data_IF_259957403097
#
_entry.id   IF_259957403097
#
_cell.length_a   1.000
_cell.length_b   1.000
_cell.length_c   1.000
_cell.angle_alpha   90.00
_cell.angle_beta   90.00
_cell.angle_gamma   90.00
#
_symmetry.space_group_name_H-M   'P 1'
#
loop_
_entity.id
_entity.type
_entity.pdbx_description
1 polymer ?
#
# COMPACT_ATOMS: atom_id res chain seq x y z
N UNK A 1 -23.17 -9.66 -5.26
CA UNK A 1 -21.81 -9.32 -4.15
C UNK A 1 -21.24 -8.63 -5.02
N UNK A 2 -20.75 -7.32 -4.52
CA UNK A 2 -20.11 -6.39 -5.33
C UNK A 2 -18.45 -7.19 -5.78
N UNK A 3 -17.89 -6.09 -6.57
CA UNK A 3 -16.68 -6.43 -6.84
C UNK A 3 -16.15 -6.38 -5.65
N UNK A 4 -15.77 -5.29 -4.87
CA UNK A 4 -14.97 -4.95 -3.82
C UNK A 4 -14.93 -6.53 -2.83
N UNK A 5 -15.89 -7.14 -2.58
CA UNK A 5 -16.50 -8.17 -1.43
C UNK A 5 -15.79 -9.39 -2.51
N UNK A 6 -15.64 -9.60 -3.75
CA UNK A 6 -15.04 -10.37 -4.30
C UNK A 6 -13.27 -10.24 -4.08
N UNK A 7 -13.12 -8.80 -4.39
CA UNK A 7 -11.91 -9.02 -4.56
C UNK A 7 -10.72 -8.60 -2.98
N UNK A 8 -12.05 -8.90 -2.05
CA UNK A 8 -11.53 -9.12 -0.53
C UNK A 8 -10.92 -10.52 -0.39
N UNK A 9 -12.25 -11.21 -0.88
CA UNK A 9 -12.27 -13.09 -0.98
C UNK A 9 -11.20 -13.26 -1.49
N UNK A 10 -10.85 -13.04 -2.53
CA UNK A 10 -9.54 -13.17 -3.57
C UNK A 10 -8.54 -12.73 -2.63
N UNK A 11 -8.08 -11.79 -2.41
CA UNK A 11 -6.95 -11.03 -1.59
C UNK A 11 -6.78 -12.59 -0.21
N UNK A 12 -7.49 -12.92 0.09
CA UNK A 12 -7.43 -13.59 1.29
C UNK A 12 -7.31 -15.34 1.25
N UNK A 13 -7.69 -15.41 0.45
CA UNK A 13 -7.44 -16.70 -0.56
C UNK A 13 -5.58 -16.74 -1.18
N UNK A 14 -5.00 -15.81 -1.49
CA UNK A 14 -4.38 -15.47 -2.35
C UNK A 14 -3.00 -15.34 -1.09
N UNK A 15 -2.96 -15.06 0.19
CA UNK A 15 -2.04 -14.66 0.99
C UNK A 15 -1.21 -15.84 1.53
N UNK A 16 -2.01 -16.97 0.60
CA UNK A 16 -1.06 -18.15 1.66
C UNK A 16 0.05 -18.51 0.36
N UNK A 17 1.38 -18.36 1.18
CA UNK A 17 2.71 -18.56 0.59
C UNK A 17 2.98 -17.50 -0.31
N UNK A 18 2.81 -16.14 0.07
CA UNK A 18 2.97 -15.03 -0.89
C UNK A 18 3.06 -13.55 0.33
N UNK A 19 2.96 -14.12 1.42
CA UNK A 19 3.48 -12.96 2.77
C UNK A 19 5.12 -13.11 2.35
N UNK A 20 5.49 -12.16 3.21
CA UNK A 20 6.61 -11.89 3.89
C UNK A 20 6.79 -11.98 5.45
N UNK A 21 7.80 -12.85 5.77
CA UNK A 21 7.93 -13.12 7.21
C UNK A 21 8.73 -12.38 7.60
N UNK A 22 8.41 -11.27 8.69
CA UNK A 22 9.58 -10.30 9.56
C UNK A 22 8.91 -10.48 10.78
N UNK A 23 10.38 -10.94 11.68
CA UNK A 23 9.73 -10.89 13.12
C UNK A 23 9.07 -11.91 13.58
N UNK A 24 8.69 -12.97 13.05
CA UNK A 24 7.41 -13.95 12.95
C UNK A 24 6.56 -13.49 12.81
N UNK A 25 5.88 -12.76 12.17
CA UNK A 25 4.97 -11.82 11.76
C UNK A 25 4.67 -11.94 10.31
N UNK A 26 3.29 -12.03 9.43
CA UNK A 26 3.19 -12.29 7.99
C UNK A 26 2.88 -10.96 7.52
N UNK A 27 3.30 -10.21 6.72
CA UNK A 27 3.15 -9.26 5.68
C UNK A 27 2.71 -9.29 4.34
N UNK A 28 1.69 -8.86 3.92
CA UNK A 28 1.41 -8.66 2.47
C UNK A 28 2.24 -7.70 1.63
N UNK A 29 2.61 -7.60 0.56
CA UNK A 29 3.50 -6.84 -0.13
C UNK A 29 2.21 -5.74 -0.39
N UNK A 30 2.43 -4.87 -1.05
CA UNK A 30 1.77 -3.74 -1.81
C UNK A 30 1.89 -4.36 -3.25
N UNK A 31 2.66 -4.77 -3.50
CA UNK A 31 2.15 -5.87 -4.92
C UNK A 31 1.26 -6.67 -5.51
N UNK A 32 1.08 -7.62 -4.30
CA UNK A 32 0.34 -8.48 -3.74
C UNK A 32 -0.55 -7.95 -3.52
N UNK A 33 -1.16 -6.98 -2.51
CA UNK A 33 -2.71 -6.10 -3.02
C UNK A 33 -2.84 -5.64 -3.83
N UNK A 34 -2.19 -4.83 -4.41
CA UNK A 34 -2.19 -4.11 -5.60
C UNK A 34 -2.89 -5.08 -7.62
N UNK A 35 -1.91 -6.07 -7.18
CA UNK A 35 -2.42 -7.29 -8.81
C UNK A 35 -3.72 -8.23 -8.19
N UNK A 36 -3.71 -8.25 -6.81
CA UNK A 36 -5.24 -8.67 -6.53
C UNK A 36 -6.39 -7.77 -7.06
N UNK A 37 -6.42 -6.57 -6.64
CA UNK A 37 -7.34 -5.32 -6.63
C UNK A 37 -7.32 -5.31 -8.18
N UNK A 38 -6.24 -4.95 -8.77
CA UNK A 38 -6.45 -4.46 -10.19
C UNK A 38 -6.94 -5.64 -11.07
N UNK A 39 -6.73 -7.26 -10.66
CA UNK A 39 -7.33 -8.29 -11.45
C UNK A 39 -8.54 -8.49 -11.66
N UNK A 40 -9.37 -7.71 -10.08
CA UNK A 40 -11.21 -8.23 -10.07
C UNK A 40 -11.82 -7.28 -10.32
N UNK A 41 -11.06 -5.97 -9.99
CA UNK A 41 -11.59 -4.26 -10.42
C UNK A 41 -11.31 -3.98 -11.67
N UNK A 42 -10.30 -4.27 -12.63
CA UNK A 42 -9.95 -3.33 -13.74
C UNK A 42 -10.20 -2.35 -13.80
N UNK A 43 -10.66 -1.73 -14.97
CA UNK A 43 -10.79 -0.35 -15.29
C UNK A 43 -11.63 0.39 -14.11
N UNK A 44 -12.23 -0.50 -13.37
CA UNK A 44 -13.20 0.30 -12.51
C UNK A 44 -12.84 0.78 -10.98
N UNK A 45 -11.14 -0.07 -10.97
CA UNK A 45 -10.17 0.66 -10.15
C UNK A 45 -9.39 1.98 -10.60
N UNK A 46 -9.65 3.08 -9.62
CA UNK A 46 -9.16 4.33 -10.53
C UNK A 46 -7.76 4.58 -8.99
N UNK A 47 -6.67 4.70 -9.29
CA UNK A 47 -5.82 4.69 -7.86
C UNK A 47 -5.16 6.02 -8.47
N UNK A 48 -5.27 7.61 -7.34
CA UNK A 48 -4.71 8.73 -7.36
C UNK A 48 -3.85 9.20 -6.65
N UNK A 49 -2.47 9.44 -6.55
CA UNK A 49 -1.39 10.22 -5.83
C UNK A 49 -1.27 11.42 -5.97
N UNK A 50 -1.03 12.15 -5.12
CA UNK A 50 -0.48 13.42 -4.59
C UNK A 50 0.40 13.59 -3.81
N UNK A 51 1.51 14.54 -3.90
CA UNK A 51 2.48 14.94 -3.16
C UNK A 51 1.40 16.21 -2.35
N UNK A 52 1.36 16.03 -0.79
CA UNK A 52 0.65 16.65 0.13
C UNK A 52 1.78 17.72 0.28
N UNK A 53 3.39 17.55 0.85
CA UNK A 53 4.27 18.47 1.48
C UNK A 53 5.35 17.27 0.54
N UNK A 54 6.62 18.45 -0.04
CA UNK A 54 7.82 17.62 -0.20
C UNK A 54 9.19 18.37 -0.33
N UNK A 55 9.92 18.75 0.57
CA UNK A 55 11.78 18.89 0.65
C UNK A 55 12.39 18.36 0.38
N UNK A 56 13.63 18.61 0.84
CA UNK A 56 14.52 17.92 0.49
C UNK A 56 14.90 17.00 1.50
N UNK A 57 14.49 16.71 3.14
CA UNK A 57 14.78 16.18 3.78
C UNK A 57 13.73 15.11 3.93
N UNK A 58 12.12 15.41 3.30
CA UNK A 58 10.83 14.38 4.00
C UNK A 58 9.74 14.80 2.78
N UNK A 59 8.87 13.62 2.63
CA UNK A 59 7.67 14.12 1.70
C UNK A 59 6.64 13.19 2.69
N UNK A 60 5.52 13.88 2.51
CA UNK A 60 3.97 13.14 2.51
C UNK A 60 3.11 13.39 1.14
N UNK A 61 2.41 11.89 1.44
CA UNK A 61 2.24 11.47 -0.01
C UNK A 61 0.56 10.64 0.74
N UNK A 62 -0.17 11.10 -0.24
CA UNK A 62 -1.77 10.90 -0.41
C UNK A 62 -2.32 10.01 -1.30
N UNK A 63 -2.66 8.67 -1.16
CA UNK A 63 -3.24 7.95 -2.32
C UNK A 63 -4.83 8.21 -2.00
N UNK A 64 -5.32 8.04 -3.14
CA UNK A 64 -7.32 8.03 -3.00
C UNK A 64 -7.29 6.72 -3.81
N UNK A 65 -8.39 5.82 -3.35
CA UNK A 65 -9.07 4.46 -4.43
C UNK A 65 -10.23 5.00 -5.00
N UNK A 66 -10.65 5.18 -5.86
CA UNK A 66 -12.02 5.04 -6.22
C UNK A 66 -12.17 3.76 -7.26
N UNK A 67 -13.24 3.11 -6.44
CA UNK A 67 -14.01 1.83 -7.31
C UNK A 67 -15.37 2.16 -7.87
N UNK A 68 -15.30 2.15 -9.50
CA UNK A 68 -16.55 3.09 -9.85
C UNK A 68 -16.52 4.35 -10.05
N UNK A 69 -16.20 5.37 -9.90
CA UNK A 69 -16.24 6.59 -9.47
C UNK A 69 -16.12 7.37 -8.22
N UNK A 70 -16.51 6.26 -7.35
CA UNK A 70 -16.81 6.36 -5.65
C UNK A 70 -15.88 6.67 -5.24
N UNK A 71 -15.18 6.99 -4.37
CA UNK A 71 -14.01 7.38 -3.33
C UNK A 71 -14.40 6.37 -2.34
N UNK A 72 -13.56 5.48 -1.81
CA UNK A 72 -13.76 4.27 -0.74
C UNK A 72 -12.59 4.50 -0.21
N UNK A 73 -11.27 4.72 -0.19
CA UNK A 73 -10.19 4.53 0.58
C UNK A 73 -9.23 5.90 0.43
N UNK A 74 -8.45 6.21 1.40
CA UNK A 74 -7.54 7.07 1.48
C UNK A 74 -6.39 6.76 2.38
N UNK A 75 -4.84 6.73 1.86
CA UNK A 75 -4.09 6.54 2.59
C UNK A 75 -3.31 7.68 2.65
N UNK A 76 -2.81 7.74 3.88
CA UNK A 76 -1.37 8.67 4.03
C UNK A 76 -0.20 8.17 4.49
N UNK A 77 1.25 8.07 3.62
CA UNK A 77 1.99 8.33 4.26
C UNK A 77 3.17 9.27 4.01
N UNK A 78 5.10 9.22 4.68
CA UNK A 78 5.36 9.82 5.20
C UNK A 78 6.78 9.45 5.14
N UNK A 79 7.45 9.27 4.74
CA UNK A 79 9.25 9.21 4.46
C UNK A 79 9.99 10.52 4.71
N UNK A 80 11.02 9.84 5.19
CA UNK A 80 12.26 11.40 5.61
C UNK A 80 13.64 10.38 4.77
N UNK A 81 14.46 11.30 4.37
CA UNK A 81 15.40 10.81 3.13
C UNK A 81 16.37 10.29 4.19
N UNK A 82 16.51 10.43 5.13
CA UNK A 82 18.13 10.47 5.48
C UNK A 82 17.78 9.11 6.79
N UNK A 83 16.86 8.75 6.92
CA UNK A 83 16.02 7.60 7.94
C UNK A 83 16.77 6.14 7.11
N UNK A 84 16.99 5.84 6.31
CA UNK A 84 17.09 4.69 5.33
C UNK A 84 18.21 5.02 4.64
N UNK A 85 19.35 4.04 4.15
CA UNK A 85 19.65 4.18 2.58
C UNK A 85 18.79 3.95 1.77
N UNK A 86 18.00 3.01 1.52
CA UNK A 86 17.13 3.03 0.50
C UNK A 86 16.30 4.57 0.45
N UNK A 87 16.08 5.56 0.96
CA UNK A 87 15.41 6.79 1.29
C UNK A 87 16.57 7.58 0.88
N UNK A 88 18.02 7.48 0.99
CA UNK A 88 18.41 8.66 0.32
C UNK A 88 18.25 8.61 -1.05
N UNK A 89 17.74 7.89 -1.67
CA UNK A 89 17.68 8.19 -3.27
C UNK A 89 16.32 7.49 -4.04
N UNK A 90 15.84 7.55 -2.82
CA UNK A 90 14.14 6.49 -3.53
C UNK A 90 12.94 6.97 -1.95
N UNK A 91 13.12 8.13 -1.66
CA UNK A 91 12.10 8.28 -0.65
C UNK A 91 10.70 8.52 -0.74
N UNK A 92 10.31 9.52 -2.35
CA UNK A 92 9.91 10.01 -3.10
C UNK A 92 8.30 8.69 -3.44
N UNK A 93 9.13 7.67 -4.43
CA UNK A 93 9.01 6.90 -4.89
C UNK A 93 8.45 5.50 -3.34
N UNK A 94 9.32 5.19 -2.46
CA UNK A 94 8.74 4.74 -0.82
C UNK A 94 7.61 5.03 -0.57
N UNK A 95 7.88 6.49 -0.65
CA UNK A 95 6.57 7.14 -0.03
C UNK A 95 5.17 6.82 -0.70
N UNK A 96 5.22 6.91 -2.10
CA UNK A 96 4.08 6.52 -2.80
C UNK A 96 3.70 5.40 -2.84
N UNK A 97 4.73 4.32 -2.88
CA UNK A 97 4.13 3.11 -2.50
C UNK A 97 3.46 2.37 -1.23
N UNK A 98 4.08 3.29 0.20
CA UNK A 98 3.32 2.93 1.11
C UNK A 98 2.01 3.29 1.48
N UNK A 99 2.16 5.52 0.87
CA UNK A 99 0.67 5.38 0.81
C UNK A 99 -0.61 4.61 0.27
N UNK A 100 0.01 3.99 -1.45
CA UNK A 100 -0.96 2.91 -1.77
C UNK A 100 -1.23 1.67 -1.06
N UNK A 101 -0.18 1.34 -0.74
CA UNK A 101 -0.44 0.09 0.11
C UNK A 101 -1.84 0.66 1.12
N UNK A 102 -1.26 1.46 2.04
CA UNK A 102 -2.27 1.92 3.04
C UNK A 102 -3.77 1.56 2.46
N UNK A 103 -3.95 2.19 1.72
CA UNK A 103 -5.07 2.82 0.90
C UNK A 103 -5.64 1.35 0.50
N UNK A 104 -4.98 0.50 -0.45
CA UNK A 104 -5.48 -0.82 -0.65
C UNK A 104 -5.98 -1.36 0.85
N UNK A 105 -5.18 -1.29 1.89
CA UNK A 105 -5.31 -2.16 3.02
C UNK A 105 -6.90 -1.36 3.74
N UNK A 106 -7.14 0.14 3.54
CA UNK A 106 -8.26 0.35 3.94
C UNK A 106 -9.50 0.24 2.99
N UNK A 107 -9.07 -0.43 1.80
CA UNK A 107 -10.59 -0.93 1.49
C UNK A 107 -10.87 -2.48 1.93
N UNK A 108 -9.72 -2.80 2.55
CA UNK A 108 -10.11 -4.87 2.59
C UNK A 108 -9.04 -5.19 2.35
N UNK A 109 -7.96 -5.52 1.23
CA UNK A 109 -7.47 -6.03 1.51
C UNK A 109 -6.18 -5.83 2.83
N UNK A 110 -6.20 -6.51 3.61
CA UNK A 110 -5.72 -6.61 4.84
C UNK A 110 -5.68 -7.68 5.08
N UNK A 111 -4.15 -8.49 6.04
CA UNK A 111 -4.54 -9.37 6.77
C UNK A 111 -4.73 -8.89 7.78
N UNK A 112 -3.66 -9.08 8.75
CA UNK A 112 -2.55 -8.43 10.45
C UNK A 112 -2.82 -7.25 10.50
N UNK A 113 -2.39 -6.57 9.36
CA UNK A 113 -1.65 -5.25 9.54
C UNK A 113 -1.76 -4.13 8.52
N UNK A 114 -2.02 -3.08 8.26
CA UNK A 114 -2.34 -2.05 7.81
C UNK A 114 -0.55 -1.72 7.07
N UNK A 115 -0.01 -1.89 7.79
CA UNK A 115 1.33 -1.97 7.06
C UNK A 115 1.85 -3.03 6.12
N UNK A 116 2.46 -2.82 5.29
CA UNK A 116 2.85 -3.54 4.49
C UNK A 116 4.13 -4.26 4.43
N UNK A 117 4.67 -5.06 4.03
CA UNK A 117 5.72 -5.69 4.16
C UNK A 117 6.82 -4.50 3.51
N UNK A 118 6.99 -3.91 3.11
CA UNK A 118 7.92 -2.64 2.81
C UNK A 118 7.89 -1.38 3.83
N UNK A 119 6.58 -1.28 4.29
CA UNK A 119 6.77 -0.14 5.20
C UNK A 119 7.19 -0.62 6.34
N UNK A 120 7.05 -2.14 6.79
CA UNK A 120 8.18 -3.16 8.09
C UNK A 120 9.45 -2.82 7.71
N UNK A 121 9.71 -3.34 6.38
CA UNK A 121 11.48 -3.49 6.37
C UNK A 121 11.97 -1.92 6.10
N UNK A 122 11.22 -0.72 5.71
CA UNK A 122 12.05 0.19 5.74
C UNK A 122 12.01 0.88 7.41
N UNK A 123 10.68 0.69 8.27
CA UNK A 123 10.93 0.50 9.61
C UNK A 123 12.09 0.04 10.31
N UNK A 124 12.32 -1.04 10.06
CA UNK A 124 13.53 -2.20 10.52
C UNK A 124 14.77 -1.35 10.16
N UNK A 125 15.12 -0.58 9.03
CA UNK A 125 16.21 -0.15 8.44
C UNK A 125 16.78 1.10 9.28
N UNK A 126 15.34 1.54 9.61
CA UNK A 126 15.79 2.93 10.25
C UNK A 126 15.87 2.73 11.73
#
# INVERSE_FOLDING_TARGET
MSKLIKTITDFKKSLNGKTVSIHGNEYATVALRLAIARRNLGTSLDIVTKVISCDDKQVIMQADIFIEGKHVATGTAQEFRATSRINQTSFVENCETSAVGRALAMCGLINDSVASAEEVSLAIEQ
#
